data_IF_150938725305
#
_entry.id   IF_150938725305
#
_cell.length_a   1.000
_cell.length_b   1.000
_cell.length_c   1.000
_cell.angle_alpha   90.00
_cell.angle_beta   90.00
_cell.angle_gamma   90.00
#
_symmetry.space_group_name_H-M   'P 1'
#
loop_
_entity.id
_entity.type
_entity.pdbx_description
1 polymer ?
#
# COMPACT_ATOMS: atom_id res chain seq x y z
N UNK A 1 -2.47 -24.77 -21.72
CA UNK A 1 -3.03 -24.07 -20.83
C UNK A 1 -2.47 -22.13 -20.89
N UNK A 2 -4.05 -21.90 -21.20
CA UNK A 2 -3.77 -20.39 -21.44
C UNK A 2 -3.28 -18.95 -20.69
N UNK A 3 -2.13 -18.90 -21.84
CA UNK A 3 -1.21 -17.85 -20.80
C UNK A 3 -1.79 -16.60 -20.73
N UNK A 4 -3.31 -16.46 -21.06
CA UNK A 4 -4.17 -15.03 -20.49
C UNK A 4 -4.29 -15.07 -19.00
N UNK A 5 -4.74 -16.37 -18.40
CA UNK A 5 -5.42 -16.37 -17.20
C UNK A 5 -4.12 -15.89 -16.56
N UNK A 6 -2.95 -16.69 -16.21
CA UNK A 6 -1.86 -16.45 -15.38
C UNK A 6 -1.55 -15.10 -15.59
N UNK A 7 -1.77 -14.01 -16.37
CA UNK A 7 -1.46 -12.55 -16.41
C UNK A 7 -2.34 -11.75 -15.46
N UNK A 8 -3.48 -11.97 -15.45
CA UNK A 8 -4.40 -11.44 -14.68
C UNK A 8 -4.43 -12.10 -13.40
N UNK A 9 -4.22 -13.19 -13.36
CA UNK A 9 -3.71 -13.87 -11.73
C UNK A 9 -3.01 -12.94 -10.71
N UNK A 10 -1.34 -12.77 -11.75
CA UNK A 10 -0.38 -12.28 -11.35
C UNK A 10 -0.45 -10.51 -11.24
N UNK A 11 -1.57 -10.07 -12.20
CA UNK A 11 -1.76 -8.54 -12.25
C UNK A 11 -2.55 -8.31 -10.49
N UNK A 12 -3.70 -9.41 -10.08
CA UNK A 12 -4.61 -9.39 -8.78
C UNK A 12 -3.41 -9.24 -7.82
N UNK A 13 -2.47 -10.47 -8.17
CA UNK A 13 -1.83 -11.59 -6.84
C UNK A 13 -0.54 -9.65 -6.59
N UNK A 14 0.00 -9.22 -7.53
CA UNK A 14 0.83 -8.14 -7.22
C UNK A 14 0.52 -6.97 -6.87
N UNK A 15 -1.36 -6.39 -7.34
CA UNK A 15 -1.91 -5.20 -6.74
C UNK A 15 -1.96 -5.53 -5.51
N UNK A 16 -2.70 -6.49 -4.84
CA UNK A 16 -2.79 -7.05 -3.87
C UNK A 16 -1.80 -6.73 -2.70
N UNK A 17 -0.88 -7.40 -2.82
CA UNK A 17 0.80 -7.43 -2.23
C UNK A 17 1.21 -6.00 -2.30
N UNK A 18 0.96 -5.03 -3.30
CA UNK A 18 1.29 -3.42 -3.44
C UNK A 18 0.84 -3.26 -1.59
N UNK A 19 -1.03 -2.97 -2.30
CA UNK A 19 -1.65 -2.36 -1.19
C UNK A 19 -1.43 -2.36 -0.06
N UNK A 20 -0.99 -3.87 0.27
CA UNK A 20 -0.79 -5.10 1.71
C UNK A 20 0.75 -4.17 2.53
N UNK A 21 1.43 -4.36 1.63
CA UNK A 21 2.76 -3.36 1.47
C UNK A 21 2.99 -2.15 2.14
N UNK A 22 2.01 -1.21 0.92
CA UNK A 22 2.16 0.18 1.70
C UNK A 22 0.86 0.63 3.06
N UNK A 23 -0.11 -0.01 3.20
CA UNK A 23 -0.67 -0.38 3.69
C UNK A 23 0.13 -0.22 5.40
N UNK A 24 1.28 -1.56 5.52
CA UNK A 24 1.95 -1.60 6.50
C UNK A 24 2.91 -0.93 6.27
N UNK A 25 3.68 0.12 5.40
CA UNK A 25 4.48 0.82 5.65
C UNK A 25 3.59 2.50 6.05
N UNK A 26 2.88 2.81 5.93
CA UNK A 26 1.82 3.42 5.88
C UNK A 26 1.47 3.73 7.66
N UNK A 27 0.99 2.50 8.16
CA UNK A 27 0.78 2.02 9.72
C UNK A 27 2.29 2.26 10.64
N UNK A 28 3.11 1.38 10.13
CA UNK A 28 4.40 1.87 10.48
C UNK A 28 4.81 4.00 10.52
N UNK A 29 5.00 4.13 9.46
CA UNK A 29 5.13 5.80 9.53
C UNK A 29 4.26 6.74 10.68
N UNK A 30 3.13 5.93 10.58
CA UNK A 30 2.30 6.85 11.30
C UNK A 30 2.55 6.06 12.66
N UNK A 31 2.76 5.00 13.30
CA UNK A 31 3.13 5.15 14.59
C UNK A 31 4.06 5.07 14.99
N UNK A 32 5.35 5.54 14.44
CA UNK A 32 6.42 6.24 14.16
C UNK A 32 6.48 7.90 14.84
N UNK A 33 5.26 8.47 13.81
CA UNK A 33 4.93 10.24 13.44
C UNK A 33 4.63 10.19 15.09
N UNK A 34 3.47 9.49 15.49
CA UNK A 34 2.88 9.71 16.98
C UNK A 34 4.06 9.55 17.99
N UNK A 35 4.93 8.67 17.84
CA UNK A 35 5.96 8.29 18.80
C UNK A 35 6.51 9.63 18.96
N UNK A 36 6.86 10.37 18.09
CA UNK A 36 7.58 11.58 18.16
C UNK A 36 7.24 12.48 18.46
N UNK A 37 5.86 12.62 18.01
CA UNK A 37 5.08 13.68 18.62
C UNK A 37 4.89 13.66 20.20
N UNK A 38 4.83 12.57 20.44
CA UNK A 38 4.65 12.34 21.99
C UNK A 38 5.56 12.27 22.60
N UNK A 39 6.76 12.46 22.37
CA UNK A 39 8.25 12.66 23.09
C UNK A 39 8.15 14.15 22.94
N UNK A 40 7.89 14.65 21.69
CA UNK A 40 8.21 16.10 21.53
C UNK A 40 7.58 17.26 22.09
N UNK A 41 5.90 16.87 22.47
CA UNK A 41 4.87 17.49 22.51
C UNK A 41 4.12 17.60 23.86
N UNK A 42 4.75 16.24 24.53
CA UNK A 42 3.71 15.26 25.62
C UNK A 42 2.42 15.38 25.44
N UNK A 43 2.44 14.68 24.08
CA UNK A 43 1.14 14.67 23.39
C UNK A 43 0.59 13.50 23.68
N UNK A 44 -0.89 12.79 24.21
CA UNK A 44 -1.34 11.43 24.61
C UNK A 44 -1.25 11.06 23.42
N UNK A 45 -0.43 9.56 23.07
CA UNK A 45 -0.47 8.68 21.94
C UNK A 45 -2.04 7.72 21.88
N UNK A 46 -2.56 8.80 20.94
CA UNK A 46 -4.15 8.19 20.43
C UNK A 46 -4.15 7.76 19.02
N UNK A 47 -4.60 6.63 18.84
CA UNK A 47 -4.22 6.00 17.46
C UNK A 47 -6.01 5.89 16.88
N UNK A 48 -5.83 7.27 16.09
CA UNK A 48 -6.89 7.68 15.05
C UNK A 48 -7.73 6.36 14.32
N UNK A 49 -8.63 6.06 14.50
CA UNK A 49 -9.01 5.21 13.51
C UNK A 49 -9.70 5.97 12.31
N UNK A 50 -9.72 7.36 12.41
CA UNK A 50 -9.97 8.73 11.03
C UNK A 50 -8.77 8.56 10.05
N UNK A 51 -7.58 8.42 10.90
CA UNK A 51 -6.24 8.32 10.33
C UNK A 51 -5.82 6.77 9.55
N UNK A 52 -6.30 5.59 10.35
CA UNK A 52 -6.49 4.32 9.75
C UNK A 52 -7.25 4.30 8.44
N UNK A 53 -8.23 4.67 8.47
CA UNK A 53 -9.08 4.89 7.06
C UNK A 53 -8.79 5.57 6.39
N UNK A 54 -8.09 6.72 6.55
CA UNK A 54 -7.04 7.57 5.51
C UNK A 54 -5.76 6.84 5.22
N UNK A 55 -4.84 5.85 5.76
CA UNK A 55 -3.99 5.04 5.41
C UNK A 55 -4.69 4.03 4.45
N UNK A 56 -5.66 3.00 4.63
CA UNK A 56 -6.35 2.30 3.82
C UNK A 56 -6.20 3.01 2.61
N UNK A 57 -7.20 3.95 2.97
CA UNK A 57 -7.88 4.66 1.55
C UNK A 57 -6.78 4.76 0.40
N UNK A 58 -5.66 5.62 0.87
CA UNK A 58 -4.19 5.70 0.23
C UNK A 58 -3.67 4.45 -0.15
N UNK A 59 -3.17 3.36 0.74
CA UNK A 59 -2.80 1.87 0.47
C UNK A 59 -3.90 1.96 -1.00
N UNK A 60 -4.89 1.63 -1.07
CA UNK A 60 -5.90 0.99 -1.94
C UNK A 60 -5.30 2.01 -3.63
N UNK A 61 -5.50 2.97 -3.19
CA UNK A 61 -5.24 3.87 -4.60
C UNK A 61 -3.99 3.98 -5.05
N UNK A 62 -3.19 3.58 -4.11
CA UNK A 62 -1.38 4.15 -5.01
C UNK A 62 -1.26 2.42 -5.00
N UNK A 63 -1.37 1.15 -4.69
CA UNK A 63 -1.67 0.09 -4.41
C UNK A 63 -1.83 -0.17 -6.20
N UNK A 64 -2.93 0.09 -6.35
CA UNK A 64 -3.65 -0.15 -7.39
C UNK A 64 -2.67 0.31 -8.80
N UNK A 65 -2.20 1.56 -8.57
CA UNK A 65 -1.51 2.54 -9.59
C UNK A 65 -0.55 1.60 -10.09
N UNK A 66 0.28 1.31 -8.82
CA UNK A 66 1.69 0.51 -8.25
C UNK A 66 1.57 -0.96 -9.42
N UNK A 67 0.50 -1.43 -9.36
CA UNK A 67 0.13 -2.50 -9.73
C UNK A 67 -0.50 -2.64 -11.24
N UNK A 68 -1.11 -1.24 -11.74
CA UNK A 68 -1.31 -1.04 -13.24
C UNK A 68 0.25 -1.24 -13.38
N UNK A 69 1.44 -0.02 -12.88
CA UNK A 69 2.56 0.64 -13.14
C UNK A 69 3.65 -1.06 -13.72
N UNK A 70 3.12 -1.97 -12.84
CA UNK A 70 4.51 -3.09 -12.72
C UNK A 70 3.50 -4.40 -13.67
N UNK A 71 2.52 -4.11 -14.33
CA UNK A 71 1.96 -4.92 -14.94
C UNK A 71 2.24 -4.65 -16.45
N UNK A 72 2.38 -2.94 -16.71
CA UNK A 72 2.43 -2.68 -17.97
C UNK A 72 4.32 -2.56 -17.86
N UNK A 73 5.03 -2.88 -17.31
CA UNK A 73 6.25 -2.99 -17.74
C UNK A 73 6.40 -4.66 -17.86
N UNK A 74 6.12 -5.41 -16.88
CA UNK A 74 6.06 -6.73 -17.29
C UNK A 74 5.18 -7.27 -19.08
N UNK A 75 4.68 -6.61 -18.99
CA UNK A 75 3.82 -6.90 -20.24
C UNK A 75 4.63 -6.13 -21.80
N UNK A 76 4.54 -5.36 -21.67
CA UNK A 76 5.48 -4.45 -22.30
C UNK A 76 6.66 -4.06 -22.36
N UNK A 77 7.13 -4.36 -21.51
CA UNK A 77 8.77 -3.85 -21.49
C UNK A 77 9.62 -5.09 -21.27
N UNK A 78 8.97 -6.21 -20.99
CA UNK A 78 10.04 -7.63 -20.81
C UNK A 78 9.48 -8.78 -21.50
N UNK A 79 8.39 -8.23 -22.82
CA UNK A 79 8.35 -9.11 -23.93
C UNK A 79 9.20 -7.95 -24.96
#
# INVERSE_FOLDING_TARGET
MNQKTNLFEYFLVVTILCVVGLFIMGLFIYCIGECILWLLFDGNFLFSIDFLMKIIKASLWAGLVVGIGMWFIEYKLRR
#
